data_IF_631678126775
#
_entry.id   IF_631678126775
#
_cell.length_a   1.000
_cell.length_b   1.000
_cell.length_c   1.000
_cell.angle_alpha   90.00
_cell.angle_beta   90.00
_cell.angle_gamma   90.00
#
_symmetry.space_group_name_H-M   'P 1'
#
loop_
_entity.id
_entity.type
_entity.pdbx_description
1 polymer ?
#
# COMPACT_ATOMS: atom_id res chain seq x y z
N UNK A 1 6.24 36.90 12.68
CA UNK A 1 7.61 35.87 13.04
C UNK A 1 7.06 34.39 13.60
N UNK A 2 5.90 34.85 14.77
CA UNK A 2 5.60 33.39 15.26
C UNK A 2 4.87 31.97 14.05
N UNK A 3 3.96 32.61 13.68
CA UNK A 3 3.28 31.72 12.61
C UNK A 3 4.11 31.07 11.60
N UNK A 4 5.01 31.98 11.13
CA UNK A 4 5.76 31.51 10.13
C UNK A 4 6.84 30.50 11.05
N UNK A 5 7.59 30.76 11.90
CA UNK A 5 8.21 29.70 12.42
C UNK A 5 7.13 28.02 12.90
N UNK A 6 6.18 28.40 13.12
CA UNK A 6 5.40 26.76 13.17
C UNK A 6 5.12 26.62 11.80
N UNK A 7 4.96 27.48 10.30
CA UNK A 7 4.60 26.96 9.32
C UNK A 7 6.12 25.91 9.37
N UNK A 8 7.24 26.75 9.56
CA UNK A 8 8.76 25.79 9.12
C UNK A 8 8.88 24.86 9.90
N UNK A 9 8.39 25.14 11.09
CA UNK A 9 8.79 23.99 12.01
C UNK A 9 7.76 22.77 11.37
N UNK A 10 6.82 22.62 11.05
CA UNK A 10 5.80 21.53 9.93
C UNK A 10 5.67 21.02 9.35
N UNK A 11 6.61 21.85 8.59
CA UNK A 11 7.35 21.48 6.85
C UNK A 11 9.22 20.82 7.38
N UNK A 12 9.46 21.16 8.47
CA UNK A 12 10.84 20.29 8.83
C UNK A 12 10.78 18.83 9.14
N UNK A 13 9.53 18.55 9.81
CA UNK A 13 9.06 17.48 10.42
C UNK A 13 8.88 16.36 9.44
N UNK A 14 8.40 16.73 8.36
CA UNK A 14 7.94 15.97 7.03
C UNK A 14 9.54 15.31 6.39
N UNK A 15 10.26 16.01 6.67
CA UNK A 15 11.80 15.72 5.84
C UNK A 15 12.45 14.61 6.44
N UNK A 16 12.23 13.82 7.78
CA UNK A 16 13.35 13.38 8.53
C UNK A 16 12.40 12.30 8.99
N UNK A 17 11.90 11.16 8.16
CA UNK A 17 11.24 9.96 8.98
C UNK A 17 11.41 9.04 7.60
N UNK A 18 12.34 8.16 8.03
CA UNK A 18 12.98 7.27 7.08
C UNK A 18 12.60 6.11 8.03
N UNK A 19 11.54 5.94 8.95
CA UNK A 19 11.56 4.65 9.60
C UNK A 19 9.81 5.02 10.84
N UNK A 20 8.95 5.88 10.73
CA UNK A 20 8.17 6.26 11.24
C UNK A 20 6.66 6.64 10.83
N UNK A 21 6.85 7.90 9.29
CA UNK A 21 5.97 8.20 8.97
C UNK A 21 5.58 7.45 7.39
N UNK A 22 5.03 6.63 7.30
CA UNK A 22 4.58 5.41 6.43
C UNK A 22 4.93 6.36 4.36
N UNK A 23 5.20 5.27 3.66
CA UNK A 23 6.08 5.16 2.65
C UNK A 23 5.13 5.68 1.75
N UNK A 24 4.54 7.10 1.15
CA UNK A 24 3.92 7.79 0.75
C UNK A 24 3.70 7.10 -0.96
N UNK A 25 3.35 6.20 -0.94
CA UNK A 25 3.77 4.94 -2.25
C UNK A 25 2.97 5.40 -3.70
N UNK A 26 1.57 5.58 -3.54
CA UNK A 26 0.91 6.17 -4.38
C UNK A 26 1.25 7.32 -4.79
N UNK A 27 1.76 8.18 -3.97
CA UNK A 27 1.96 9.88 -4.15
C UNK A 27 3.72 9.45 -4.81
N UNK A 28 4.74 8.94 -4.70
CA UNK A 28 5.17 8.71 -5.66
C UNK A 28 5.50 7.80 -6.45
N UNK A 29 3.95 6.73 -6.65
CA UNK A 29 3.78 6.17 -8.18
C UNK A 29 2.92 7.00 -9.08
N UNK A 30 2.49 7.96 -8.43
CA UNK A 30 1.56 9.64 -9.60
C UNK A 30 2.98 9.92 -10.10
N UNK A 31 4.02 10.69 -9.05
CA UNK A 31 5.01 11.26 -9.74
C UNK A 31 6.03 10.85 -10.27
N UNK A 32 6.36 9.23 -10.13
CA UNK A 32 6.91 8.69 -11.00
C UNK A 32 6.28 8.31 -12.58
N UNK A 33 4.85 8.17 -12.77
CA UNK A 33 3.67 7.86 -13.59
C UNK A 33 4.09 9.69 -14.42
N UNK A 34 4.08 10.61 -13.92
CA UNK A 34 3.84 12.32 -14.66
C UNK A 34 5.08 12.32 -14.99
N UNK A 35 6.22 11.76 -14.82
CA UNK A 35 7.36 12.01 -14.71
C UNK A 35 7.70 11.08 -16.11
N UNK A 36 7.28 9.90 -16.34
CA UNK A 36 7.53 9.34 -17.57
C UNK A 36 6.46 9.51 -18.58
N UNK A 37 5.07 10.45 -18.54
CA UNK A 37 4.39 10.13 -19.78
C UNK A 37 4.87 11.28 -21.18
N UNK A 38 5.95 12.16 -20.86
CA UNK A 38 6.52 12.97 -21.77
C UNK A 38 7.66 14.41 -21.63
N UNK A 39 7.85 14.75 -22.45
CA UNK A 39 8.98 16.25 -22.25
C UNK A 39 8.64 16.83 -21.05
N UNK A 40 9.64 17.32 -20.60
CA UNK A 40 9.55 18.62 -19.53
C UNK A 40 8.31 19.33 -19.31
N UNK A 41 7.96 19.90 -20.33
CA UNK A 41 6.88 20.66 -20.59
C UNK A 41 5.30 20.02 -20.42
N UNK A 42 5.29 18.94 -21.16
CA UNK A 42 4.27 18.53 -20.83
C UNK A 42 3.74 17.69 -19.56
N UNK A 43 5.35 16.86 -18.94
CA UNK A 43 5.13 16.97 -17.83
C UNK A 43 4.41 17.88 -16.62
N UNK A 44 5.19 19.06 -16.72
CA UNK A 44 5.12 19.85 -16.03
C UNK A 44 3.38 20.37 -16.44
N UNK A 45 2.34 20.89 -17.46
CA UNK A 45 1.22 20.93 -17.72
C UNK A 45 0.55 19.81 -16.93
N UNK A 46 0.67 18.91 -16.90
CA UNK A 46 0.63 17.78 -16.57
C UNK A 46 -0.39 17.87 -14.81
N UNK A 47 1.46 18.14 -14.48
CA UNK A 47 1.39 18.29 -12.78
C UNK A 47 0.65 19.59 -12.43
N UNK A 48 0.56 20.96 -13.25
CA UNK A 48 -0.22 21.80 -12.81
C UNK A 48 -2.01 21.44 -13.34
N UNK A 49 -2.03 21.05 -14.31
CA UNK A 49 -3.53 20.45 -14.14
C UNK A 49 -4.35 19.09 -12.96
N UNK A 50 -3.58 18.75 -12.86
CA UNK A 50 -3.12 17.42 -11.27
C UNK A 50 -3.00 18.17 -9.96
N UNK A 51 -2.88 19.39 -10.24
CA UNK A 51 -2.78 19.97 -8.68
C UNK A 51 -3.86 21.20 -8.50
N UNK A 52 -4.34 21.36 -10.16
CA UNK A 52 -5.37 22.43 -9.68
C UNK A 52 -6.90 21.68 -9.50
N UNK A 53 -6.87 20.29 -10.38
CA UNK A 53 -7.46 18.97 -9.90
C UNK A 53 -6.95 18.60 -8.61
N UNK A 54 -7.48 18.65 -7.30
CA UNK A 54 -6.47 18.51 -6.82
C UNK A 54 -5.88 16.77 -6.55
N UNK A 55 -5.80 15.81 -7.84
CA UNK A 55 -4.98 14.69 -7.40
C UNK A 55 -3.93 14.44 -6.34
N UNK A 56 -3.21 14.96 -6.25
CA UNK A 56 -1.36 14.96 -5.81
C UNK A 56 -2.18 15.16 -4.33
N UNK A 57 -3.15 15.92 -4.15
CA UNK A 57 -3.95 16.35 -2.31
C UNK A 57 -4.09 15.29 -1.85
N UNK A 58 -5.54 14.43 -2.73
CA UNK A 58 -6.12 13.30 -2.94
C UNK A 58 -5.34 11.95 -2.38
N UNK A 59 -4.50 11.85 -3.32
CA UNK A 59 -3.43 11.13 -3.14
C UNK A 59 -2.42 10.81 -2.32
N UNK A 60 -2.06 11.90 -1.94
CA UNK A 60 -1.12 12.29 -0.59
C UNK A 60 -1.82 12.04 0.76
N UNK A 61 -3.22 12.49 0.84
CA UNK A 61 -4.13 12.58 1.97
C UNK A 61 -4.33 10.95 2.18
N UNK A 62 -4.54 10.08 0.79
CA UNK A 62 -4.82 8.79 1.23
C UNK A 62 -3.46 7.97 1.94
N UNK A 63 -2.61 8.62 0.84
CA UNK A 63 -1.14 7.61 1.61
C UNK A 63 -0.80 8.18 3.18
N UNK A 64 -1.42 9.63 3.54
CA UNK A 64 -1.24 9.70 5.04
C UNK A 64 -2.25 9.13 6.18
N UNK A 65 -3.17 9.27 5.37
CA UNK A 65 -4.13 8.17 6.56
C UNK A 65 -4.58 6.76 6.12
N UNK A 66 -4.67 6.40 5.21
CA UNK A 66 -5.05 5.10 4.94
C UNK A 66 -3.51 3.94 4.79
N UNK A 67 -3.01 4.25 3.71
CA UNK A 67 -1.69 3.69 3.63
C UNK A 67 -0.60 3.75 4.57
N UNK A 68 -0.54 4.89 5.58
CA UNK A 68 0.43 5.12 7.09
C UNK A 68 -0.74 4.34 8.10
N UNK A 69 -1.93 4.52 8.41
CA UNK A 69 -2.58 3.55 9.42
C UNK A 69 -2.24 2.08 8.86
N UNK A 70 -2.38 1.58 7.81
CA UNK A 70 -2.22 -0.06 7.30
C UNK A 70 -0.41 -0.17 7.47
N UNK A 71 0.19 0.56 7.05
CA UNK A 71 1.66 0.09 7.41
C UNK A 71 1.59 0.34 8.92
N UNK A 72 1.15 1.28 9.57
CA UNK A 72 1.22 1.40 11.93
C UNK A 72 1.15 -0.33 12.01
N UNK A 73 -0.38 -0.67 11.35
CA UNK A 73 -0.44 -1.87 12.11
C UNK A 73 -0.43 -3.03 11.19
N UNK A 74 0.26 -3.11 10.37
CA UNK A 74 0.81 -4.54 9.58
C UNK A 74 2.19 -4.20 9.45
N UNK A 75 3.05 -3.37 9.46
CA UNK A 75 4.41 -3.27 9.36
C UNK A 75 4.88 -3.11 7.86
N UNK A 76 3.94 -3.39 6.44
CA UNK A 76 4.47 -2.96 5.38
C UNK A 76 3.51 -1.92 4.70
N UNK A 77 3.56 -1.13 3.62
CA UNK A 77 2.77 -0.76 2.78
C UNK A 77 2.38 -2.01 1.63
N UNK A 78 1.28 -2.52 1.43
CA UNK A 78 0.92 -3.26 0.14
C UNK A 78 0.57 -2.68 -0.79
N UNK A 79 0.81 -1.21 -0.87
CA UNK A 79 1.02 -0.60 -1.88
C UNK A 79 2.44 -0.20 -2.72
N UNK A 80 3.09 -0.81 -1.74
CA UNK A 80 4.66 -0.39 -1.96
C UNK A 80 5.36 -1.81 -1.81
N UNK A 81 4.87 -2.82 -2.06
CA UNK A 81 5.66 -4.30 -1.78
C UNK A 81 6.07 -4.24 -3.21
N UNK A 82 7.30 -4.56 -3.74
CA UNK A 82 7.78 -4.54 -5.18
C UNK A 82 7.70 -5.99 -5.70
N UNK A 83 7.14 -6.55 -6.70
CA UNK A 83 7.56 -8.19 -7.03
C UNK A 83 8.92 -9.08 -6.74
N UNK A 84 8.21 -9.89 -5.67
CA UNK A 84 9.47 -10.57 -5.09
C UNK A 84 9.07 -10.51 -3.50
N UNK A 85 8.49 -8.98 -3.20
CA UNK A 85 8.72 -8.52 -1.66
C UNK A 85 8.05 -9.84 -1.01
N UNK A 86 8.42 -10.36 0.14
CA UNK A 86 7.44 -11.48 0.57
C UNK A 86 7.53 -10.75 2.44
N UNK A 87 6.31 -10.48 3.02
CA UNK A 87 6.57 -10.54 4.30
C UNK A 87 5.54 -11.34 5.49
N UNK A 88 6.11 -11.87 5.95
CA UNK A 88 5.69 -12.57 6.79
C UNK A 88 5.47 -12.46 8.66
N UNK A 89 3.65 -11.98 8.75
CA UNK A 89 3.44 -12.03 9.98
C UNK A 89 2.92 -13.03 10.93
N UNK A 90 3.29 -13.13 11.99
CA UNK A 90 2.64 -14.37 13.34
C UNK A 90 1.53 -13.66 13.99
N UNK A 91 0.36 -13.86 14.15
CA UNK A 91 -0.84 -13.08 14.88
C UNK A 91 -1.43 -14.81 15.53
N UNK A 92 -1.32 -14.48 17.30
CA UNK A 92 -1.89 -15.80 17.93
C UNK A 92 -3.65 -15.09 18.41
N UNK A 93 -4.64 -15.76 18.00
CA UNK A 93 -6.12 -15.86 18.33
C UNK A 93 -6.94 -16.56 19.26
N UNK A 94 -7.26 -16.32 20.20
CA UNK A 94 -7.89 -17.22 21.25
C UNK A 94 -7.21 -18.64 21.02
N UNK A 95 -5.79 -18.60 21.25
CA UNK A 95 -4.74 -19.85 21.55
C UNK A 95 -4.43 -20.26 19.88
N UNK A 96 -4.79 -19.98 18.79
CA UNK A 96 -4.83 -20.56 17.32
C UNK A 96 -3.59 -19.74 16.84
N UNK A 97 -2.54 -20.02 16.04
CA UNK A 97 -1.72 -19.59 15.62
C UNK A 97 -1.79 -19.50 13.95
N UNK A 98 -2.35 -17.92 13.52
CA UNK A 98 -1.84 -18.10 12.53
C UNK A 98 -0.77 -17.03 11.65
N UNK A 99 -0.22 -17.87 10.22
CA UNK A 99 0.33 -17.03 9.56
C UNK A 99 -0.01 -16.51 8.74
N UNK A 100 0.33 -15.13 8.33
CA UNK A 100 0.06 -13.93 7.31
C UNK A 100 0.83 -13.78 6.44
N UNK A 101 1.09 -13.81 5.33
CA UNK A 101 2.08 -13.53 4.33
C UNK A 101 1.33 -12.92 3.00
N UNK A 102 1.97 -11.63 3.03
CA UNK A 102 1.80 -10.42 2.51
C UNK A 102 3.02 -10.72 1.00
N UNK A 103 2.46 -10.58 -0.24
CA UNK A 103 2.98 -10.39 -1.30
C UNK A 103 2.53 -9.08 -2.00
N UNK A 104 3.50 -9.12 -3.20
CA UNK A 104 2.86 -7.90 -4.37
C UNK A 104 1.38 -8.77 -5.30
N UNK A 105 0.09 -8.26 -4.71
CA UNK A 105 -0.54 -9.22 -5.30
C UNK A 105 -1.31 -10.02 -5.01
N UNK A 106 -0.87 -10.57 -3.68
CA UNK A 106 -1.21 -11.86 -3.08
C UNK A 106 -0.71 -11.80 -1.44
N UNK A 107 -2.10 -12.27 -1.28
CA UNK A 107 -1.79 -12.13 0.74
C UNK A 107 -2.55 -13.49 0.98
N UNK A 108 -1.80 -14.18 2.27
CA UNK A 108 -2.27 -15.34 2.37
C UNK A 108 -2.28 -15.65 3.83
N UNK A 109 -3.51 -16.28 4.37
CA UNK A 109 -3.82 -16.33 5.92
C UNK A 109 -3.88 -18.01 6.18
N UNK A 110 -2.74 -18.71 7.00
CA UNK A 110 -2.97 -19.83 6.92
C UNK A 110 -2.97 -20.17 8.53
N UNK A 111 -3.77 -20.59 9.44
CA UNK A 111 -3.96 -21.44 10.68
C UNK A 111 -2.78 -22.47 10.87
N UNK A 112 -1.97 -22.15 11.94
CA UNK A 112 -0.82 -23.38 11.50
C UNK A 112 -1.29 -24.17 13.02
N UNK A 113 -1.11 -25.26 12.30
CA UNK A 113 -0.97 -27.02 13.82
C UNK A 113 0.53 -27.49 13.48
N UNK A 114 0.56 -28.44 14.53
CA UNK A 114 1.62 -29.12 14.37
C UNK A 114 2.22 -30.03 13.18
N UNK A 115 0.84 -30.03 11.97
CA UNK A 115 1.16 -31.05 10.81
C UNK A 115 1.39 -30.45 9.91
N UNK A 116 1.23 -28.80 10.07
CA UNK A 116 1.34 -27.52 8.39
C UNK A 116 0.05 -26.72 9.44
N UNK A 117 -0.81 -26.69 8.30
CA UNK A 117 -2.07 -25.81 8.06
C UNK A 117 -2.98 -26.72 8.10
N UNK A 118 -4.42 -26.32 8.76
CA UNK A 118 -5.63 -26.45 8.72
C UNK A 118 -6.03 -25.79 8.02
N UNK A 119 -6.60 -24.26 8.00
CA UNK A 119 -6.86 -23.64 7.13
C UNK A 119 -6.13 -22.48 6.44
N UNK A 120 -5.88 -22.56 4.77
CA UNK A 120 -5.62 -21.60 4.59
C UNK A 120 -6.38 -20.97 3.64
N UNK A 121 -6.36 -19.24 3.22
CA UNK A 121 -7.43 -18.46 2.47
C UNK A 121 -6.25 -17.93 1.88
N UNK A 122 -6.35 -17.84 0.57
CA UNK A 122 -5.30 -16.72 -0.56
C UNK A 122 -5.88 -16.11 -1.13
N UNK A 123 -5.62 -14.65 -1.23
CA UNK A 123 -6.57 -13.62 -1.83
C UNK A 123 -5.29 -13.15 -2.71
N UNK A 124 -5.48 -12.87 -4.31
CA UNK A 124 -4.99 -12.71 -5.20
C UNK A 124 -5.30 -11.78 -6.20
N UNK A 125 -4.92 -10.71 -6.69
CA UNK A 125 -5.33 -9.76 -7.55
C UNK A 125 -4.57 -9.84 -8.57
N UNK A 126 -5.75 -10.34 -9.46
CA UNK A 126 -4.76 -10.51 -11.23
C UNK A 126 -4.91 -8.99 -11.88
N UNK A 127 -4.08 -8.47 -11.78
CA UNK A 127 -3.96 -6.82 -12.68
C UNK A 127 -4.06 -6.76 -13.72
N UNK A 128 -3.73 -7.82 -14.57
CA UNK A 128 -3.99 -8.26 -15.83
C UNK A 128 -5.29 -7.80 -16.31
N UNK A 129 -6.53 -8.74 -15.66
CA UNK A 129 -7.73 -8.96 -16.00
C UNK A 129 -8.19 -8.39 -15.28
N UNK A 130 -8.09 -7.45 -14.24
CA UNK A 130 -8.54 -6.34 -13.30
C UNK A 130 -9.56 -7.69 -12.30
N UNK A 131 -9.25 -8.83 -12.19
CA UNK A 131 -9.63 -9.62 -11.13
C UNK A 131 -9.28 -9.94 -9.67
N UNK A 132 -10.13 -10.67 -8.79
CA UNK A 132 -10.35 -10.70 -7.31
C UNK A 132 -10.21 -11.62 -7.15
N UNK A 133 -8.98 -12.99 -6.65
CA UNK A 133 -9.49 -14.33 -6.87
C UNK A 133 -9.21 -14.69 -5.00
N UNK A 134 -10.13 -15.64 -4.85
CA UNK A 134 -10.31 -15.98 -3.47
C UNK A 134 -10.55 -17.28 -3.51
N UNK A 135 -9.13 -18.15 -2.82
CA UNK A 135 -9.35 -19.63 -2.59
C UNK A 135 -8.86 -20.23 -1.04
N UNK A 136 -9.70 -20.99 -0.90
CA UNK A 136 -9.70 -21.74 0.59
C UNK A 136 -9.06 -23.13 0.20
N UNK A 137 -8.11 -23.23 -0.81
CA UNK A 137 -7.48 -24.37 -1.20
C UNK A 137 -8.57 -25.39 -1.79
N UNK A 138 -9.61 -25.54 -1.65
CA UNK A 138 -10.51 -26.58 -1.87
C UNK A 138 -11.72 -25.99 -3.32
N UNK A 139 -12.03 -24.44 -2.43
CA UNK A 139 -13.04 -23.56 -3.41
C UNK A 139 -12.12 -22.73 -3.85
N UNK A 140 -12.26 -21.86 -5.01
CA UNK A 140 -11.75 -20.50 -5.87
C UNK A 140 -12.98 -19.84 -5.97
N UNK A 141 -13.33 -18.48 -5.70
CA UNK A 141 -14.03 -17.68 -5.95
C UNK A 141 -13.59 -16.42 -6.84
N UNK A 142 -14.28 -15.75 -8.42
CA UNK A 142 -13.48 -14.81 -8.68
C UNK A 142 -14.49 -14.18 -8.96
N UNK A 143 -13.93 -12.87 -8.37
CA UNK A 143 -14.87 -11.09 -8.35
C UNK A 143 -14.44 -10.34 -9.74
N UNK A 144 -15.05 -10.17 -10.63
CA UNK A 144 -14.96 -8.76 -11.56
C UNK A 144 -14.22 -7.69 -10.93
N UNK A 145 -13.91 -6.81 -10.94
CA UNK A 145 -13.60 -5.35 -10.75
C UNK A 145 -14.35 -4.46 -11.90
N UNK A 146 -15.04 -4.29 -11.69
CA UNK A 146 -15.95 -3.93 -12.90
C UNK A 146 -15.66 -2.09 -13.44
#
# INVERSE_FOLDING_TARGET
>A
MRKFILILALTGVMVSHSGCFGEFALTRKLYSWNSQVGGKFVNNLIFWGLSIIPAYGVVGFIDLIILNTIEFWTGSNPAAMAPGDVEVQYANVDGRQFKMTAQHNNFIVEELTTDGYQLRNEFTFDDVNNKFIVTNGIETKVFATK
#
